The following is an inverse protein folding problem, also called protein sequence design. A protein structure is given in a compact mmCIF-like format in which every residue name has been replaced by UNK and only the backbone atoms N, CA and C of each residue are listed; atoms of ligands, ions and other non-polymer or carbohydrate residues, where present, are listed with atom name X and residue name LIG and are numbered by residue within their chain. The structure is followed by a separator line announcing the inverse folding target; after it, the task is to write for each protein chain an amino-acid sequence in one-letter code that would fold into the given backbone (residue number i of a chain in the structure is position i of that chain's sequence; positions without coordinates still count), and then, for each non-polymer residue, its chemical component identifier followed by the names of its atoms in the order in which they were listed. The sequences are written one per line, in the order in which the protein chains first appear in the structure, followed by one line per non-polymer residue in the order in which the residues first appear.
data_IF_572587645414
#
_entry.id   IF_572587645414
#
_cell.length_a   1.000
_cell.length_b   1.000
_cell.length_c   1.000
_cell.angle_alpha   90.00
_cell.angle_beta   90.00
_cell.angle_gamma   90.00
#
_symmetry.space_group_name_H-M   'P 1'
#
loop_
_entity.id
_entity.type
_entity.pdbx_description
1 polymer ?
#
# COMPACT_ATOMS: atom_id res chain seq x y z
N UNK A 1 -4.90 19.96 -10.99
CA UNK A 1 -4.81 18.80 -10.42
C UNK A 1 -2.84 18.13 -11.05
N UNK A 2 -2.53 18.23 -12.25
CA UNK A 2 -1.83 17.45 -12.70
C UNK A 2 -0.45 17.99 -11.68
N UNK A 3 0.03 18.35 -11.34
CA UNK A 3 1.41 18.95 -10.54
C UNK A 3 0.94 18.20 -9.11
N UNK A 4 0.00 18.13 -8.72
CA UNK A 4 -0.10 17.69 -7.32
C UNK A 4 0.11 15.96 -7.43
N UNK A 5 -0.40 15.23 -8.82
CA UNK A 5 -0.88 13.96 -8.52
C UNK A 5 1.10 13.23 -8.83
N UNK A 6 1.34 13.72 -9.14
CA UNK A 6 3.24 13.46 -9.59
C UNK A 6 3.71 12.94 -8.13
N UNK A 7 3.50 14.23 -6.97
CA UNK A 7 3.59 13.83 -5.97
C UNK A 7 3.53 13.22 -4.79
N UNK A 8 1.92 13.24 -5.38
CA UNK A 8 0.96 11.41 -4.52
C UNK A 8 1.85 10.46 -5.13
N UNK A 9 2.47 10.63 -6.06
CA UNK A 9 2.70 8.64 -7.02
C UNK A 9 4.11 8.68 -6.46
N UNK A 10 4.67 10.33 -6.54
CA UNK A 10 6.58 9.45 -6.18
C UNK A 10 6.26 9.27 -4.78
N UNK A 11 6.01 10.00 -4.03
CA UNK A 11 5.65 9.51 -2.16
C UNK A 11 5.18 7.99 -2.15
N UNK A 12 4.06 7.94 -2.47
CA UNK A 12 3.45 6.67 -2.06
C UNK A 12 4.50 5.70 -2.80
N UNK A 13 5.32 5.30 -4.14
CA UNK A 13 5.89 4.86 -4.39
C UNK A 13 7.49 4.38 -3.78
N UNK A 14 7.95 5.68 -2.91
CA UNK A 14 9.13 5.64 -2.22
C UNK A 14 8.27 5.06 -1.11
N UNK A 15 7.33 5.27 -0.13
CA UNK A 15 6.88 4.52 1.17
C UNK A 15 6.43 2.82 0.74
N UNK A 16 5.98 2.76 -0.51
CA UNK A 16 5.95 1.07 -0.61
C UNK A 16 7.60 0.45 -0.83
N UNK A 17 8.59 0.75 -1.23
CA UNK A 17 9.47 0.88 -1.63
C UNK A 17 10.44 0.01 -0.11
N UNK A 18 10.24 1.43 0.68
CA UNK A 18 10.89 0.71 2.06
C UNK A 18 9.96 -0.40 2.44
N UNK A 19 8.20 -0.52 2.42
CA UNK A 19 8.37 -1.48 3.12
C UNK A 19 7.84 -2.82 2.45
N UNK A 20 8.14 -2.79 0.76
CA UNK A 20 8.07 -4.04 0.15
C UNK A 20 8.70 -3.69 -0.62
N UNK A 21 10.38 -3.98 -0.95
CA UNK A 21 11.07 -3.61 -1.81
C UNK A 21 10.99 -4.26 -3.15
N UNK A 22 10.05 -5.74 -3.31
CA UNK A 22 10.50 -6.66 -3.97
C UNK A 22 9.06 -6.61 -4.85
N UNK A 23 8.01 -5.86 -4.26
CA UNK A 23 6.69 -5.56 -4.87
C UNK A 23 6.26 -4.71 -5.44
N UNK A 24 5.74 -4.35 -6.51
CA UNK A 24 5.62 -3.29 -7.52
C UNK A 24 4.08 -2.66 -7.03
N UNK A 25 4.13 -1.70 -6.96
CA UNK A 25 3.00 -0.82 -6.38
C UNK A 25 3.04 0.51 -7.25
N UNK A 26 1.55 0.47 -7.83
CA UNK A 26 1.11 1.84 -8.51
C UNK A 26 0.14 2.73 -8.11
N UNK A 27 -0.07 4.01 -7.76
CA UNK A 27 -0.78 4.89 -7.72
C UNK A 27 -1.79 5.33 -8.54
N UNK A 28 -3.18 5.80 -8.86
CA UNK A 28 -3.40 6.66 -10.31
C UNK A 28 -4.70 7.23 -9.53
N UNK A 29 -4.58 8.42 -9.79
CA UNK A 29 -5.91 9.32 -10.22
C UNK A 29 -7.22 8.65 -10.70
N UNK A 30 -8.38 8.54 -10.54
CA UNK A 30 -9.52 8.32 -10.55
C UNK A 30 -11.10 9.22 -10.57
N UNK A 31 -11.37 9.67 -11.44
CA UNK A 31 -12.27 10.93 -10.98
C UNK A 31 -13.76 10.14 -10.48
N UNK A 32 -14.29 9.01 -11.60
CA UNK A 32 -15.32 8.36 -11.38
C UNK A 32 -14.97 7.57 -10.63
N UNK A 33 -14.12 7.05 -9.38
CA UNK A 33 -13.95 6.34 -8.39
C UNK A 33 -14.88 6.66 -6.98
N UNK A 34 -16.39 5.92 -7.13
CA UNK A 34 -17.30 5.76 -5.98
C UNK A 34 -16.93 5.21 -5.00
N UNK A 35 -17.30 5.51 -3.67
CA UNK A 35 -17.16 4.79 -2.04
C UNK A 35 -18.37 3.76 -2.28
N UNK A 36 -17.94 2.30 -1.86
CA UNK A 36 -18.74 1.14 -1.97
C UNK A 36 -18.69 0.47 -3.08
N UNK A 37 -18.08 0.94 -3.85
CA UNK A 37 -18.56 0.53 -5.70
C UNK A 37 -17.31 -0.50 -6.05
N UNK A 38 -17.19 -1.77 -5.24
CA UNK A 38 -16.08 -2.09 -5.36
C UNK A 38 -16.14 -3.30 -6.52
N UNK A 39 -14.40 -3.35 -7.55
CA UNK A 39 -14.59 -4.91 -8.43
C UNK A 39 -14.37 -5.86 -7.27
N UNK A 40 -14.54 -7.04 -7.33
CA UNK A 40 -14.24 -8.15 -6.91
C UNK A 40 -12.30 -8.40 -6.93
N UNK A 41 -12.27 -8.64 -5.40
CA UNK A 41 -10.94 -8.61 -5.00
C UNK A 41 -10.28 -7.23 -4.94
N UNK A 42 -11.08 -6.13 -4.68
CA UNK A 42 -10.98 -4.44 -4.31
C UNK A 42 -11.23 -4.74 -3.23
N UNK A 43 -10.03 -3.33 -2.77
CA UNK A 43 -10.52 -2.92 -1.44
C UNK A 43 -10.64 -1.87 -0.86
N UNK A 44 -11.14 -0.86 -0.12
CA UNK A 44 -11.57 0.78 -0.02
C UNK A 44 -10.39 0.49 1.56
N UNK A 45 -10.48 2.04 1.10
CA UNK A 45 -9.79 3.30 2.32
C UNK A 45 -10.08 4.85 1.90
N UNK A 46 -11.11 4.98 3.28
CA UNK A 46 -11.34 6.64 3.26
C UNK A 46 -10.99 6.99 4.02
N UNK A 47 -10.86 8.46 4.09
CA UNK A 47 -9.83 9.27 5.01
C UNK A 47 -10.18 10.89 4.65
N UNK A 48 -10.58 11.53 5.41
CA UNK A 48 -11.14 12.82 5.50
C UNK A 48 -9.78 13.61 5.89
N UNK A 49 -9.44 15.03 5.40
CA UNK A 49 -8.40 15.37 5.67
C UNK A 49 -8.74 17.23 5.17
N UNK A 50 -7.69 17.82 5.89
CA UNK A 50 -7.56 18.94 5.76
C UNK A 50 -7.14 19.50 4.64
N UNK A 51 -7.69 20.41 3.57
CA UNK A 51 -6.58 20.98 2.15
C UNK A 51 -7.14 22.41 2.31
N UNK A 52 -6.69 23.27 1.12
CA UNK A 52 -7.03 24.70 0.71
C UNK A 52 -7.83 24.50 -0.56
N UNK A 53 -8.55 25.37 -0.91
CA UNK A 53 -8.69 25.84 -2.60
C UNK A 53 -8.64 27.11 -2.25
N UNK A 54 -8.59 27.46 -3.93
CA UNK A 54 -8.38 28.62 -4.57
C UNK A 54 -9.17 28.45 -5.63
N UNK A 55 -10.83 29.26 -5.85
CA UNK A 55 -12.01 29.71 -6.53
C UNK A 55 -11.02 30.26 -7.98
N UNK A 56 -11.27 29.26 -9.23
CA UNK A 56 -10.53 29.78 -10.72
C UNK A 56 -11.31 31.15 -10.81
N UNK A 57 -12.73 31.40 -10.50
CA UNK A 57 -13.82 32.68 -11.31
C UNK A 57 -13.55 33.78 -10.31
N UNK A 58 -13.73 33.77 -8.83
CA UNK A 58 -13.14 35.13 -7.94
C UNK A 58 -11.93 35.19 -7.12
N UNK A 59 -11.10 34.18 -7.47
CA UNK A 59 -9.94 34.07 -6.68
C UNK A 59 -9.61 34.14 -5.46
N UNK A 60 -11.30 33.82 -4.57
CA UNK A 60 -11.54 33.43 -3.03
C UNK A 60 -10.53 32.60 -2.73
N UNK A 61 -9.81 32.40 -1.69
CA UNK A 61 -9.10 31.09 -0.76
C UNK A 61 -9.98 31.00 0.65
N UNK A 62 -9.88 29.65 0.30
CA UNK A 62 -10.90 28.85 1.32
C UNK A 62 -9.90 27.68 2.09
N UNK A 63 -10.35 27.08 3.36
CA UNK A 63 -9.56 25.65 3.89
C UNK A 63 -11.05 25.15 4.57
N UNK A 64 -10.77 23.66 4.25
CA UNK A 64 -11.53 22.71 4.37
C UNK A 64 -11.24 21.55 5.50
N UNK A 65 -11.40 21.41 6.58
CA UNK A 65 -11.25 20.45 7.41
C UNK A 65 -11.97 18.82 7.01
N UNK A 66 -12.70 19.08 5.85
CA UNK A 66 -13.64 17.93 5.70
C UNK A 66 -13.04 17.92 4.11
N UNK A 67 -12.12 17.01 3.77
CA UNK A 67 -12.00 17.15 2.48
C UNK A 67 -12.00 15.10 2.33
N UNK A 68 -12.66 14.88 1.67
CA UNK A 68 -12.98 13.37 1.28
C UNK A 68 -11.34 12.76 0.21
N UNK A 69 -10.93 11.93 0.30
CA UNK A 69 -9.98 11.09 -0.70
C UNK A 69 -10.25 9.34 -0.17
N UNK A 70 -10.59 9.17 -1.06
CA UNK A 70 -11.18 7.43 -1.24
C UNK A 70 -9.74 6.84 -1.89
N UNK A 71 -9.59 5.59 -1.86
CA UNK A 71 -8.65 4.64 -2.07
C UNK A 71 -9.27 3.27 -2.62
N UNK A 72 -9.58 3.12 -3.73
CA UNK A 72 -9.24 1.52 -3.95
C UNK A 72 -8.66 0.52 -4.20
N UNK A 73 -8.16 -0.48 -3.45
CA UNK A 73 -6.47 -1.29 -3.00
C UNK A 73 -6.97 -2.47 -3.75
N UNK A 74 -5.90 -3.18 -4.79
CA UNK A 74 -6.17 -4.20 -5.05
C UNK A 74 -4.34 -4.67 -5.24
N UNK A 75 -4.80 -6.01 -4.73
CA UNK A 75 -2.97 -6.93 -4.87
C UNK A 75 -3.51 -8.02 -5.37
N UNK A 76 -2.47 -8.53 -6.03
CA UNK A 76 -2.03 -9.93 -7.00
C UNK A 76 -0.64 -10.35 -6.28
N UNK A 77 -0.90 -11.15 -5.55
CA UNK A 77 -0.10 -12.20 -5.42
C UNK A 77 1.10 -12.96 -6.23
N UNK A 78 0.48 -13.83 -7.26
CA UNK A 78 1.10 -13.92 -8.09
C UNK A 78 1.89 -13.19 -9.02
N UNK A 79 1.10 -12.20 -9.30
CA UNK A 79 2.16 -10.65 -10.00
C UNK A 79 2.84 -10.27 -9.27
N UNK A 80 3.23 -10.14 -8.11
CA UNK A 80 3.50 -9.59 -6.94
C UNK A 80 3.82 -8.18 -6.82
N UNK A 81 2.18 -7.53 -7.57
CA UNK A 81 1.98 -6.71 -7.95
C UNK A 81 0.25 -5.70 -7.55
N UNK A 82 0.35 -4.57 -6.82
CA UNK A 82 -0.77 -3.63 -6.45
C UNK A 82 -1.01 -2.63 -7.15
N UNK A 83 -2.27 -2.38 -7.24
CA UNK A 83 -2.90 -1.13 -7.65
C UNK A 83 -3.73 -0.39 -6.78
N UNK A 84 -3.28 1.10 -6.96
CA UNK A 84 -4.17 1.83 -6.26
C UNK A 84 -4.90 3.10 -7.18
N UNK A 85 -6.71 3.21 -6.87
CA UNK A 85 -6.80 4.22 -7.27
C UNK A 85 -7.12 5.02 -6.08
N UNK A 86 -6.88 6.45 -6.73
CA UNK A 86 -6.97 7.36 -5.94
C UNK A 86 -8.61 8.87 -6.60
N UNK A 87 -9.29 8.75 -5.46
CA UNK A 87 -10.32 10.11 -5.83
C UNK A 87 -9.91 11.13 -5.03
N UNK A 88 -9.84 12.06 -4.77
CA UNK A 88 -10.41 13.25 -3.99
C UNK A 88 -11.33 13.88 -4.57
N UNK A 89 -12.35 14.50 -3.70
CA UNK A 89 -13.25 15.19 -3.69
C UNK A 89 -13.41 16.44 -3.69
N UNK A 90 -14.13 17.34 -3.99
CA UNK A 90 -13.89 18.61 -4.49
C UNK A 90 -14.86 19.59 -3.58
N UNK A 91 -14.80 21.28 -3.85
CA UNK A 91 -15.65 21.68 -3.69
C UNK A 91 -15.95 22.88 -4.05
N UNK A 92 -17.35 23.72 -3.37
CA UNK A 92 -17.91 24.91 -4.64
C UNK A 92 -17.49 26.19 -4.05
N UNK A 93 -17.15 27.15 -4.60
CA UNK A 93 -17.01 28.31 -3.66
C UNK A 93 -18.39 29.15 -3.68
N UNK A 94 -18.31 29.45 -1.83
CA UNK A 94 -20.05 29.86 -1.47
C UNK A 94 -20.28 31.08 -2.21
N UNK A 95 -19.14 31.94 -2.94
CA UNK A 95 -19.96 33.32 -3.23
C UNK A 95 -19.85 33.11 -4.46
N UNK A 96 -20.02 32.58 -5.48
CA UNK A 96 -20.16 32.59 -7.24
C UNK A 96 -21.73 32.28 -7.21
N UNK A 97 -22.44 32.87 -8.45
CA UNK A 97 -23.83 32.34 -8.61
C UNK A 97 -23.98 31.15 -8.83
N UNK A 98 -22.75 30.98 -10.28
CA UNK A 98 -23.12 29.67 -10.75
C UNK A 98 -21.12 28.46 -10.32
N UNK A 99 -21.27 28.08 -9.67
CA UNK A 99 -19.63 28.02 -8.39
C UNK A 99 -19.17 26.42 -9.79
N UNK A 100 -17.88 26.21 -10.06
CA UNK A 100 -17.49 24.96 -10.31
C UNK A 100 -16.69 24.50 -9.48
N UNK A 101 -16.72 22.92 -8.91
CA UNK A 101 -16.17 22.61 -7.89
C UNK A 101 -14.30 22.54 -8.56
N UNK A 102 -13.57 23.33 -7.24
CA UNK A 102 -12.39 23.42 -7.18
C UNK A 102 -11.87 21.73 -6.41
N UNK A 103 -10.18 22.23 -7.29
CA UNK A 103 -9.15 20.72 -6.84
C UNK A 103 -8.91 21.54 -5.25
N UNK A 104 -8.79 20.35 -4.61
CA UNK A 104 -8.05 20.67 -3.28
C UNK A 104 -6.71 20.67 -3.21
N UNK A 105 -6.17 21.89 -2.36
CA UNK A 105 -4.46 22.02 -2.39
C UNK A 105 -4.15 21.14 -1.25
N UNK A 106 -2.94 20.12 -1.32
CA UNK A 106 -2.17 19.67 0.12
C UNK A 106 -0.81 20.03 0.15
N UNK A 107 -0.41 20.61 1.37
CA UNK A 107 1.05 20.66 1.83
C UNK A 107 1.52 19.03 1.52
N UNK A 108 2.68 18.83 1.26
CA UNK A 108 3.38 17.82 0.90
C UNK A 108 3.28 17.03 2.39
N UNK A 109 3.47 17.55 3.23
CA UNK A 109 3.28 17.16 4.88
C UNK A 109 2.01 16.16 4.96
N UNK A 110 0.71 16.80 4.62
CA UNK A 110 -0.22 16.40 4.23
C UNK A 110 -0.67 15.20 3.88
N UNK A 111 -0.25 15.25 2.06
CA UNK A 111 0.22 14.01 1.44
C UNK A 111 0.81 12.76 2.15
N UNK A 112 2.25 13.33 2.86
CA UNK A 112 2.30 12.19 3.27
C UNK A 112 1.76 11.29 4.39
N UNK A 113 1.07 12.12 5.12
CA UNK A 113 0.64 11.09 6.40
C UNK A 113 -0.84 10.68 6.05
N UNK A 114 -1.38 11.04 5.11
CA UNK A 114 -2.32 10.02 4.48
C UNK A 114 -1.19 8.78 3.24
N UNK A 115 -0.76 9.26 2.79
CA UNK A 115 0.19 8.52 1.81
C UNK A 115 0.81 6.78 3.14
N UNK A 116 1.51 7.68 4.24
CA UNK A 116 1.07 6.61 4.98
C UNK A 116 0.50 5.96 5.97
N UNK A 117 -0.86 6.54 6.51
CA UNK A 117 -1.48 5.56 6.77
C UNK A 117 -2.61 4.37 5.62
N UNK A 118 -2.60 5.17 4.26
CA UNK A 118 -3.01 4.13 3.04
C UNK A 118 -2.00 2.94 3.21
N UNK A 119 -0.10 3.38 2.87
CA UNK A 119 0.49 2.25 3.79
C UNK A 119 0.22 1.07 4.22
N UNK A 120 -0.30 1.34 5.76
CA UNK A 120 -0.11 0.40 6.51
C UNK A 120 -2.18 -0.01 6.49
N UNK A 121 -3.00 0.54 5.85
CA UNK A 121 -4.21 0.39 5.27
C UNK A 121 -3.69 -1.15 4.40
N UNK A 122 -2.88 -1.35 3.47
CA UNK A 122 -2.23 -1.98 2.32
C UNK A 122 -1.53 -3.01 3.11
N UNK A 123 -0.78 -2.61 4.34
CA UNK A 123 -0.44 -4.00 4.91
C UNK A 123 -1.50 -4.48 5.46
N UNK A 124 -1.81 -4.17 6.13
CA UNK A 124 -3.33 -4.82 6.72
C UNK A 124 -4.55 -5.31 6.03
N UNK A 125 -4.69 -5.19 5.28
CA UNK A 125 -5.78 -5.36 4.31
C UNK A 125 -5.45 -6.39 3.26
N UNK A 126 -4.50 -6.01 2.52
CA UNK A 126 -3.96 -6.77 1.11
C UNK A 126 -2.48 -7.94 1.42
N UNK A 127 -2.04 -7.62 2.71
CA UNK A 127 -1.50 -8.87 2.75
C UNK A 127 -1.61 -9.92 4.26
N UNK A 128 -2.71 -9.52 4.49
CA UNK A 128 -3.02 -10.34 5.94
C UNK A 128 -2.74 -11.88 5.32
N UNK A 129 -2.30 -12.48 5.86
CA UNK A 129 -1.84 -14.15 6.02
C UNK A 129 -0.53 -14.39 6.30
N UNK A 130 0.88 -13.90 6.37
CA UNK A 130 1.65 -14.27 6.60
C UNK A 130 2.78 -13.40 8.04
N UNK A 131 2.15 -12.01 8.17
CA UNK A 131 2.54 -11.57 9.03
C UNK A 131 1.41 -11.03 10.50
N UNK A 132 1.57 -11.38 11.41
CA UNK A 132 0.64 -10.86 12.31
C UNK A 132 1.16 -9.47 13.01
N UNK A 133 0.67 -8.75 12.67
CA UNK A 133 1.59 -7.93 13.04
C UNK A 133 0.84 -7.87 14.84
N UNK A 134 1.79 -7.55 15.32
CA UNK A 134 1.59 -8.28 16.78
C UNK A 134 1.40 -7.15 17.58
N UNK A 135 0.84 -5.69 17.41
CA UNK A 135 0.59 -4.90 17.63
C UNK A 135 -0.05 -4.22 16.64
N UNK A 136 -1.43 -3.68 17.04
CA UNK A 136 -1.88 -2.99 15.98
C UNK A 136 -1.32 -1.57 15.83
N UNK A 137 -0.88 -1.16 14.60
CA UNK A 137 -0.12 -0.47 14.73
C UNK A 137 -1.03 1.02 13.97
N UNK A 138 -0.78 1.70 15.26
CA UNK A 138 -2.28 2.97 15.38
C UNK A 138 -1.99 3.60 13.82
N UNK A 139 -3.68 3.61 13.16
CA UNK A 139 -3.23 4.83 12.28
C UNK A 139 -2.78 6.09 12.85
N UNK A 140 -1.84 7.19 12.30
CA UNK A 140 -1.92 8.32 12.12
C UNK A 140 -2.82 9.36 12.84
N UNK A 141 -2.95 8.92 13.75
CA UNK A 141 -4.40 9.95 14.55
C UNK A 141 -4.12 11.47 13.91
N UNK A 142 -5.68 11.74 12.96
CA UNK A 142 -5.60 13.07 12.70
C UNK A 142 -5.68 13.91 13.90
N UNK A 143 -5.28 15.23 14.42
CA UNK A 143 -6.15 15.93 14.67
C UNK A 143 -7.44 16.31 14.75
N UNK A 144 -8.56 16.19 15.85
CA UNK A 144 -9.86 16.32 14.91
C UNK A 144 -10.06 17.90 14.46
N UNK A 145 -9.99 17.85 12.85
CA UNK A 145 -9.78 18.75 12.12
C UNK A 145 -11.45 19.77 12.35
N UNK A 146 -11.13 20.54 13.87
CA UNK A 146 -13.13 21.25 13.36
C UNK A 146 -12.86 21.80 12.76
N UNK A 147 -13.95 22.31 12.18
CA UNK A 147 -13.97 23.83 11.65
C UNK A 147 -15.52 23.19 10.41
N UNK A 148 -15.53 24.96 10.06
CA UNK A 148 -16.79 24.99 9.35
C UNK A 148 -16.84 24.31 8.18
N UNK A 149 -17.94 22.98 8.06
CA UNK A 149 -17.88 21.99 6.77
C UNK A 149 -19.13 22.40 6.16
N UNK A 150 -18.96 22.91 4.92
CA UNK A 150 -20.15 23.60 4.24
C UNK A 150 -20.39 22.65 3.14
N UNK A 151 -21.17 21.83 3.70
CA UNK A 151 -22.02 21.05 3.07
C UNK A 151 -23.05 21.06 1.85
N UNK A 152 -23.18 22.24 1.73
CA UNK A 152 -24.03 22.13 0.34
C UNK A 152 -23.01 22.73 -0.63
N UNK A 153 -21.97 22.85 -0.44
CA UNK A 153 -20.55 22.88 -1.65
C UNK A 153 -19.79 21.87 -1.79
N UNK A 154 -19.91 20.80 -0.89
CA UNK A 154 -18.79 19.89 -0.93
C UNK A 154 -19.58 18.81 -2.20
N UNK A 155 -18.46 18.37 -2.85
CA UNK A 155 -19.14 16.89 -3.75
C UNK A 155 -19.11 15.81 -2.72
N UNK A 156 -18.43 15.63 -1.86
CA UNK A 156 -18.82 14.20 -0.98
C UNK A 156 -20.22 14.55 -0.09
N UNK A 157 -21.18 14.92 0.37
CA UNK A 157 -22.03 15.59 0.64
C UNK A 157 -23.25 15.54 -0.11
N UNK A 158 -22.92 16.32 -1.68
CA UNK A 158 -24.03 16.34 -2.69
C UNK A 158 -24.07 14.81 -3.53
N UNK A 159 -22.89 14.22 -2.98
CA UNK A 159 -23.21 12.55 -3.71
C UNK A 159 -23.40 11.66 -2.55
N UNK A 160 -23.82 11.84 -1.26
CA UNK A 160 -24.50 11.28 0.18
C UNK A 160 -22.87 10.63 0.35
N UNK A 161 -21.83 10.89 0.24
CA UNK A 161 -20.63 10.34 0.95
C UNK A 161 -20.08 10.61 1.92
N UNK A 162 -20.41 12.24 2.47
CA UNK A 162 -19.48 12.91 3.51
C UNK A 162 -20.46 12.61 5.11
N UNK A 163 -20.33 11.28 5.28
CA UNK A 163 -20.50 11.26 6.58
C UNK A 163 -19.56 10.98 7.72
N UNK A 164 -19.23 12.05 8.32
CA UNK A 164 -18.70 12.91 9.65
C UNK A 164 -19.35 13.77 10.37
N UNK A 165 -20.37 13.76 10.15
CA UNK A 165 -21.55 13.87 11.56
C UNK A 165 -22.02 13.67 12.82
N UNK A 166 -21.96 12.86 13.15
CA UNK A 166 -22.11 12.60 14.56
C UNK A 166 -21.13 13.33 15.52
N UNK A 167 -21.68 14.24 15.85
CA UNK A 167 -21.20 15.06 17.56
C UNK A 167 -20.99 14.26 18.06
N UNK A 168 -19.25 13.96 18.64
CA UNK A 168 -19.18 13.67 19.85
C UNK A 168 -18.72 14.42 20.71
N UNK A 169 -19.64 15.04 21.72
CA UNK A 169 -19.31 15.82 22.65
C UNK A 169 -18.00 15.60 23.85
N UNK A 170 -16.84 16.62 23.54
CA UNK A 170 -16.05 16.56 24.88
C UNK A 170 -15.44 15.59 25.47
N UNK A 171 -14.30 15.01 25.13
CA UNK A 171 -13.62 14.96 26.04
C UNK A 171 -11.50 14.97 26.07
N UNK A 172 -11.36 15.99 27.04
CA UNK A 172 -10.41 16.09 27.03
C UNK A 172 -9.02 15.79 26.36
N UNK A 173 -7.91 16.52 26.14
CA UNK A 173 -6.14 16.25 26.18
C UNK A 173 -5.60 15.32 27.08
N UNK A 174 -4.96 14.61 26.70
CA UNK A 174 -3.35 14.15 27.15
C UNK A 174 -2.86 13.31 26.04
N UNK A 175 -1.51 13.54 26.44
CA UNK A 175 -0.55 12.77 25.70
C UNK A 175 -0.03 12.45 24.15
N UNK A 176 0.93 13.39 24.33
CA UNK A 176 2.11 13.49 22.94
C UNK A 176 2.54 11.82 22.94
N UNK A 177 2.49 10.90 22.16
CA UNK A 177 3.31 9.97 21.92
C UNK A 177 4.92 10.01 21.16
N UNK A 178 6.00 9.95 21.83
CA UNK A 178 7.20 9.99 20.93
C UNK A 178 6.74 9.30 20.10
N UNK A 179 7.87 9.75 18.98
CA UNK A 179 8.29 8.72 17.23
C UNK A 179 9.00 7.70 17.43
N UNK A 180 8.95 6.59 17.61
CA UNK A 180 9.14 5.66 17.85
C UNK A 180 9.62 4.91 16.26
N UNK A 181 11.01 4.38 15.87
CA UNK A 181 10.64 3.50 14.84
C UNK A 181 11.16 2.15 14.87
N UNK A 182 10.09 1.74 14.34
CA UNK A 182 9.83 -0.02 14.06
C UNK A 182 10.07 -0.14 12.88
N UNK A 183 11.04 -0.24 12.26
CA UNK A 183 11.66 -1.48 11.54
C UNK A 183 12.90 -2.11 11.79
N UNK A 184 12.66 -3.34 12.53
CA UNK A 184 13.36 -4.45 12.65
C UNK A 184 13.56 -4.78 11.61
N UNK A 185 14.77 -4.40 10.32
CA UNK A 185 15.10 -5.30 9.52
C UNK A 185 16.30 -6.43 9.42
N UNK A 186 15.22 -7.91 10.46
CA UNK A 186 16.67 -8.67 10.70
C UNK A 186 17.08 -9.31 9.03
N UNK A 187 18.06 -8.67 9.20
CA UNK A 187 19.58 -9.57 8.39
C UNK A 187 20.12 -10.44 9.06
N UNK A 188 20.29 -11.87 8.25
CA UNK A 188 20.76 -13.17 9.00
C UNK A 188 21.06 -13.69 7.94
N UNK A 189 22.08 -13.75 7.14
CA UNK A 189 22.29 -14.62 6.26
C UNK A 189 23.25 -16.18 6.57
N UNK A 190 22.77 -17.24 5.63
CA UNK A 190 22.92 -18.59 5.74
C UNK A 190 23.91 -19.41 6.31
N UNK A 191 24.28 -20.74 6.68
CA UNK A 191 23.76 -21.61 5.70
C UNK A 191 23.10 -23.13 6.31
N UNK A 192 22.33 -23.80 6.02
CA UNK A 192 22.14 -25.20 6.26
C UNK A 192 23.30 -26.42 6.88
N UNK A 193 22.36 -26.75 8.16
CA UNK A 193 22.75 -28.20 8.31
C UNK A 193 21.69 -29.22 9.13
N UNK A 194 21.36 -30.15 8.37
CA UNK A 194 20.83 -31.18 9.11
C UNK A 194 20.44 -31.24 10.47
N UNK A 195 19.21 -32.09 10.72
CA UNK A 195 18.83 -33.16 11.60
C UNK A 195 17.51 -33.59 11.83
N UNK A 196 17.04 -34.31 10.66
CA UNK A 196 16.04 -35.63 11.39
C UNK A 196 14.67 -35.29 11.82
N UNK A 197 13.90 -36.05 10.89
CA UNK A 197 12.93 -36.74 11.23
C UNK A 197 11.35 -36.47 11.82
N UNK A 198 10.33 -36.33 10.87
CA UNK A 198 8.92 -37.60 11.13
C UNK A 198 7.97 -37.39 9.61
N UNK A 199 8.44 -39.03 9.07
CA UNK A 199 6.98 -38.91 8.54
C UNK A 199 6.09 -38.18 8.47
N UNK A 200 5.72 -38.09 6.92
CA UNK A 200 4.30 -38.63 5.79
C UNK A 200 4.98 -37.92 4.36
N UNK A 201 5.08 -38.57 3.57
CA UNK A 201 3.88 -39.47 2.86
C UNK A 201 5.00 -40.34 1.82
N UNK A 202 4.40 -42.01 1.76
CA UNK A 202 4.54 -42.54 1.28
C UNK A 202 4.84 -42.66 -0.51
N UNK A 203 5.70 -42.99 -1.48
CA UNK A 203 5.37 -43.62 -2.79
C UNK A 203 5.08 -42.61 -3.80
N UNK A 204 6.33 -42.07 -4.46
CA UNK A 204 6.65 -41.72 -6.02
C UNK A 204 8.13 -41.39 -6.15
N UNK A 205 8.80 -42.46 -7.51
CA UNK A 205 9.92 -42.24 -7.83
C UNK A 205 11.08 -42.76 -7.66
N UNK A 206 11.06 -44.59 -7.43
CA UNK A 206 12.15 -45.21 -7.48
C UNK A 206 12.32 -45.40 -8.41
N UNK A 207 12.41 -44.65 -9.96
CA UNK A 207 12.64 -45.45 -11.56
C UNK A 207 13.92 -44.40 -12.00
N UNK A 208 13.89 -42.83 -12.21
CA UNK A 208 14.61 -42.19 -12.53
C UNK A 208 16.29 -41.58 -11.45
N UNK A 209 16.52 -42.56 -11.45
CA UNK A 209 18.03 -42.31 -10.59
C UNK A 209 18.91 -43.54 -11.15
N UNK A 210 18.61 -44.46 -11.64
CA UNK A 210 20.06 -45.55 -11.81
C UNK A 210 20.34 -45.57 -13.54
N UNK A 211 20.06 -44.38 -14.13
CA UNK A 211 20.49 -44.24 -15.71
C UNK A 211 21.89 -43.07 -15.10
N UNK A 212 21.83 -42.26 -14.83
CA UNK A 212 23.32 -41.23 -14.39
C UNK A 212 24.38 -41.50 -13.83
N UNK A 213 24.33 -43.00 -12.74
CA UNK A 213 25.64 -43.60 -12.41
C UNK A 213 26.40 -44.87 -13.03
N UNK A 214 25.75 -45.23 -14.48
CA UNK A 214 25.84 -45.86 -15.27
C UNK A 214 26.98 -45.18 -16.61
N UNK A 215 27.00 -43.68 -16.27
CA UNK A 215 28.07 -43.39 -17.49
C UNK A 215 29.13 -42.70 -16.90
N UNK A 216 29.30 -42.70 -15.79
CA UNK A 216 30.66 -41.89 -14.87
C UNK A 216 31.59 -43.08 -14.73
N UNK A 217 31.14 -44.26 -13.92
CA UNK A 217 31.95 -45.23 -14.03
C UNK A 217 32.81 -45.95 -15.31
N UNK A 218 32.20 -46.09 -16.70
CA UNK A 218 33.27 -46.59 -17.93
C UNK A 218 34.32 -45.75 -18.22
N UNK A 219 33.70 -44.13 -18.00
CA UNK A 219 34.70 -43.07 -19.08
C UNK A 219 35.78 -43.48 -17.80
N UNK A 220 35.90 -43.75 -16.80
CA UNK A 220 37.47 -43.99 -15.60
C UNK A 220 37.62 -44.67 -15.93
N UNK A 221 37.41 -45.77 -16.19
CA UNK A 221 37.89 -47.03 -16.53
C UNK A 221 38.62 -46.90 -17.74
N UNK A 222 38.00 -46.46 -19.09
CA UNK A 222 38.58 -46.41 -19.75
C UNK A 222 40.34 -45.19 -20.34
N UNK A 223 39.79 -44.30 -18.87
CA UNK A 223 40.57 -43.77 -19.22
C UNK A 223 42.37 -43.96 -18.41
N UNK A 224 41.76 -44.70 -16.94
CA UNK A 224 42.76 -45.61 -16.46
C UNK A 224 43.96 -46.59 -17.38
N UNK A 225 42.73 -47.38 -18.43
CA UNK A 225 43.26 -47.98 -19.00
C UNK A 225 44.15 -47.61 -20.30
N UNK A 226 43.63 -46.23 -20.61
CA UNK A 226 44.79 -45.35 -22.00
C UNK A 226 46.27 -45.56 -21.05
N UNK A 227 45.64 -45.02 -19.83
CA UNK A 227 47.47 -44.13 -19.15
C UNK A 227 48.14 -45.44 -18.42
N UNK A 228 47.39 -46.30 -18.63
CA UNK A 228 48.46 -47.33 -18.38
C UNK A 228 49.05 -47.98 -19.57
N UNK A 229 48.13 -48.18 -20.75
CA UNK A 229 48.86 -48.35 -21.94
C UNK A 229 50.37 -47.46 -22.49
N UNK A 230 49.86 -46.00 -22.21
CA UNK A 230 50.88 -45.65 -22.76
C UNK A 230 52.15 -45.05 -21.86
N UNK A 231 52.31 -46.09 -20.78
CA UNK A 231 53.55 -46.35 -19.89
C UNK A 231 54.24 -47.27 -19.92
N UNK A 232 54.00 -47.67 -20.68
CA UNK A 232 54.62 -49.31 -20.56
C UNK A 232 55.10 -49.67 -21.90
#
# INVERSE_FOLDING_TARGET
MTQDTEVWKQMFQELMREVKPWHRWTLRPDKGLLPNVLKPGWMQYQRWTFARFQCSSCSRNWASAQVLVLFHMHWSEEKSRGQVKMRVFTQRCKKCPQPLFEDPEFTQENISRILKNLVLRIMKKCYRGRFQLTEEVPMIKDISLEGPHNSDNCEACLEGFCARSKQVTSLTQSQTPRVYSIYKVEEGVEPWASRKNVCSYILQNHICRNVSIFCCCVILIVIVVIVARTAI
#
